data_IF_762954658994
#
_entry.id   IF_762954658994
#
_cell.length_a   1.000
_cell.length_b   1.000
_cell.length_c   1.000
_cell.angle_alpha   90.00
_cell.angle_beta   90.00
_cell.angle_gamma   90.00
#
_symmetry.space_group_name_H-M   'P 1'
#
loop_
_entity.id
_entity.type
_entity.pdbx_description
1 polymer ?
#
# COMPACT_ATOMS: atom_id res chain seq x y z
N UNK A 1 6.31 1.50 17.04
CA UNK A 1 6.27 1.12 14.99
C UNK A 1 6.50 -0.52 14.61
N UNK A 2 7.74 -0.63 14.76
CA UNK A 2 8.40 -2.03 14.20
C UNK A 2 7.99 -3.57 14.78
N UNK A 3 7.90 -2.90 16.06
CA UNK A 3 7.24 -4.50 16.70
C UNK A 3 5.62 -5.02 16.48
N UNK A 4 4.98 -3.78 16.07
CA UNK A 4 3.45 -3.38 15.48
C UNK A 4 3.45 -3.95 14.27
N UNK A 5 4.32 -3.77 13.18
CA UNK A 5 4.63 -4.06 12.08
C UNK A 5 4.81 -5.81 11.66
N UNK A 6 5.61 -6.26 12.45
CA UNK A 6 6.12 -7.92 12.71
C UNK A 6 4.72 -8.45 12.85
N UNK A 7 3.93 -8.48 13.50
CA UNK A 7 3.05 -8.31 14.64
C UNK A 7 1.95 -8.54 13.54
N UNK A 8 1.77 -7.87 12.59
CA UNK A 8 1.05 -7.76 11.23
C UNK A 8 1.50 -8.95 10.43
N UNK A 9 2.60 -8.88 10.28
CA UNK A 9 3.26 -10.01 8.93
C UNK A 9 2.86 -11.61 9.61
N UNK A 10 2.41 -11.60 11.00
CA UNK A 10 2.55 -12.61 11.29
C UNK A 10 1.13 -13.15 12.00
N UNK A 11 0.12 -11.86 11.83
CA UNK A 11 -1.26 -12.11 12.03
C UNK A 11 -2.06 -12.03 10.50
N UNK A 12 -1.28 -11.90 9.22
CA UNK A 12 -1.70 -12.07 7.79
C UNK A 12 -1.07 -12.94 7.41
N UNK A 13 0.02 -13.81 8.15
CA UNK A 13 0.11 -15.24 7.81
C UNK A 13 0.09 -16.45 8.39
N UNK A 14 -0.91 -15.94 9.78
CA UNK A 14 -0.99 -16.61 10.60
C UNK A 14 -1.75 -18.39 10.78
N UNK A 15 -1.90 -18.65 9.04
CA UNK A 15 -2.90 -19.65 8.99
C UNK A 15 -1.38 -20.25 7.42
N UNK A 16 -0.60 -19.29 7.08
CA UNK A 16 -0.21 -19.52 5.92
C UNK A 16 -1.40 -19.51 4.38
N UNK A 17 -2.58 -19.30 4.60
CA UNK A 17 -3.57 -19.52 3.32
C UNK A 17 -3.69 -18.44 2.51
N UNK A 18 -2.91 -17.30 2.75
CA UNK A 18 -3.08 -15.82 1.61
C UNK A 18 -1.91 -15.80 0.69
N UNK A 19 -1.11 -16.77 1.06
CA UNK A 19 0.42 -17.29 -0.14
C UNK A 19 1.26 -15.38 -0.28
N UNK A 20 1.00 -14.84 0.50
CA UNK A 20 1.87 -13.23 0.69
C UNK A 20 2.87 -13.64 1.15
N UNK A 21 4.16 -13.10 0.39
CA UNK A 21 5.63 -13.44 0.26
C UNK A 21 5.49 -12.14 2.20
N UNK A 22 6.90 -13.07 2.96
CA UNK A 22 7.01 -12.04 4.07
C UNK A 22 7.91 -11.27 3.80
N UNK A 23 7.98 -10.31 3.74
CA UNK A 23 8.25 -9.09 4.33
C UNK A 23 9.87 -9.32 5.38
N UNK A 24 11.07 -9.00 4.42
CA UNK A 24 12.14 -8.98 4.79
C UNK A 24 12.75 -7.85 5.91
N UNK A 25 12.29 -6.45 5.64
CA UNK A 25 12.29 -5.53 6.37
C UNK A 25 11.13 -4.53 5.86
N UNK A 26 10.96 -2.97 6.73
CA UNK A 26 10.09 -2.66 6.86
C UNK A 26 10.93 -0.95 6.48
N UNK A 27 10.16 -0.25 5.97
CA UNK A 27 10.77 1.00 5.64
C UNK A 27 9.43 2.38 5.97
N UNK A 28 9.88 3.95 6.15
CA UNK A 28 8.77 4.50 6.12
C UNK A 28 9.23 4.98 5.06
N UNK A 29 7.89 5.41 4.40
CA UNK A 29 7.52 5.52 2.82
C UNK A 29 6.66 7.08 2.46
N UNK A 30 7.31 7.82 2.65
CA UNK A 30 6.90 9.29 2.65
C UNK A 30 5.62 9.24 3.39
N UNK A 31 4.60 10.01 3.56
CA UNK A 31 3.16 10.66 4.36
C UNK A 31 2.21 10.29 3.16
N UNK A 32 0.87 10.13 3.22
CA UNK A 32 0.03 10.12 2.58
C UNK A 32 -0.85 11.27 3.28
N UNK A 33 -1.18 12.37 2.62
CA UNK A 33 -2.96 13.08 2.60
C UNK A 33 -3.63 12.63 2.73
N UNK A 34 -4.27 12.35 4.02
CA UNK A 34 -5.76 12.01 4.40
C UNK A 34 -7.01 13.10 4.14
N UNK A 35 -7.67 11.89 3.44
CA UNK A 35 -9.16 12.85 2.98
C UNK A 35 -10.03 12.59 3.89
N UNK A 36 -11.33 12.29 3.31
CA UNK A 36 -12.44 11.51 3.23
C UNK A 36 -12.37 10.34 3.75
N UNK A 37 -12.04 9.54 1.98
CA UNK A 37 -11.18 7.99 2.25
C UNK A 37 -10.03 8.25 1.63
N UNK A 38 -9.40 6.57 2.20
CA UNK A 38 -8.41 6.08 1.07
C UNK A 38 -8.28 5.24 0.48
N UNK A 39 -7.90 5.42 -0.70
CA UNK A 39 -8.05 4.10 -1.86
C UNK A 39 -6.53 3.28 -1.78
N UNK A 40 -6.64 2.12 -2.17
CA UNK A 40 -5.79 1.27 -2.26
C UNK A 40 -6.32 1.03 -3.95
N UNK A 41 -5.49 0.98 -4.64
CA UNK A 41 -5.69 0.57 -5.93
C UNK A 41 -4.39 -0.74 -6.36
N UNK A 42 -4.99 -1.81 -7.65
CA UNK A 42 -4.26 -2.24 -8.44
C UNK A 42 -5.16 -2.01 -9.35
N UNK A 43 -4.91 -1.86 -10.62
CA UNK A 43 -5.69 -0.54 -11.84
C UNK A 43 -5.94 -1.83 -13.11
N UNK A 44 -6.83 -2.32 -13.14
CA UNK A 44 -8.11 -2.79 -13.85
C UNK A 44 -9.30 -2.41 -13.61
N UNK A 45 -10.27 -1.80 -14.69
CA UNK A 45 -11.10 -0.45 -14.88
C UNK A 45 -12.20 -1.22 -13.80
N UNK A 46 -12.37 -1.63 -12.83
CA UNK A 46 -13.71 -1.71 -11.81
C UNK A 46 -12.94 -2.29 -10.68
N UNK A 47 -11.61 -2.14 -10.08
CA UNK A 47 -11.19 -2.81 -8.99
C UNK A 47 -10.43 -1.76 -8.36
N UNK A 48 -11.30 -1.65 -7.48
CA UNK A 48 -10.55 -0.43 -6.21
C UNK A 48 -11.00 -0.36 -5.02
N UNK A 49 -10.57 -0.38 -3.75
CA UNK A 49 -10.64 -0.71 -2.50
C UNK A 49 -10.85 0.53 -1.74
N UNK A 50 -12.08 1.16 -1.40
CA UNK A 50 -11.95 2.46 -0.60
C UNK A 50 -12.32 2.52 0.82
N UNK A 51 -11.98 2.79 1.76
CA UNK A 51 -12.67 3.66 3.05
C UNK A 51 -12.71 4.81 3.39
N UNK A 52 -13.77 4.77 3.37
CA UNK A 52 -14.39 6.09 4.31
C UNK A 52 -14.38 6.02 5.52
N UNK A 53 -15.22 7.38 6.13
CA UNK A 53 -15.46 7.38 7.77
C UNK A 53 -14.10 7.21 8.14
N UNK A 54 -12.69 7.74 8.00
CA UNK A 54 -11.80 7.84 8.72
C UNK A 54 -11.78 8.68 9.69
N UNK A 55 -11.21 8.78 10.99
CA UNK A 55 -10.88 9.70 11.64
C UNK A 55 -11.05 11.20 11.46
N UNK A 56 -11.21 11.92 12.14
CA UNK A 56 -10.90 13.82 11.86
C UNK A 56 -9.62 13.54 12.45
N UNK A 57 -8.29 13.30 11.58
CA UNK A 57 -6.90 12.86 12.33
C UNK A 57 -6.21 14.06 11.82
N UNK A 58 -4.76 13.89 11.46
CA UNK A 58 -3.38 14.65 10.96
C UNK A 58 -3.94 14.54 9.64
N UNK A 59 -4.19 16.24 8.67
CA UNK A 59 -4.13 16.11 7.60
C UNK A 59 -3.45 15.15 6.82
N UNK A 60 -1.89 14.54 6.95
CA UNK A 60 -1.23 13.23 6.69
C UNK A 60 -0.56 12.19 7.66
N UNK A 61 -0.76 11.52 6.78
CA UNK A 61 -0.58 9.47 8.12
C UNK A 61 0.85 9.46 7.17
N UNK A 62 1.49 9.16 8.31
CA UNK A 62 3.30 8.21 7.68
C UNK A 62 2.78 6.85 7.01
N UNK A 63 3.25 6.07 6.05
CA UNK A 63 3.14 5.11 4.84
C UNK A 63 4.07 4.34 5.52
N UNK A 64 4.34 3.38 5.61
CA UNK A 64 5.15 1.88 6.19
C UNK A 64 4.67 0.99 5.04
N UNK A 65 6.12 0.30 4.51
CA UNK A 65 6.05 -0.25 3.24
C UNK A 65 6.78 -1.50 3.59
N UNK A 66 6.77 -2.62 3.97
CA UNK A 66 7.36 -3.70 3.95
C UNK A 66 7.80 -4.56 2.94
N UNK A 67 9.31 -5.30 2.67
CA UNK A 67 9.37 -5.40 1.47
C UNK A 67 10.67 -6.88 1.61
N UNK A 68 10.64 -7.36 0.75
CA UNK A 68 11.53 -8.15 0.09
C UNK A 68 12.34 -8.64 -0.83
N UNK A 69 13.09 -8.81 -1.05
CA UNK A 69 14.31 -9.44 -2.56
C UNK A 69 13.54 -10.11 -3.66
N UNK A 70 13.20 -9.29 -4.43
CA UNK A 70 12.51 -10.75 -5.34
C UNK A 70 13.73 -10.70 -6.65
N UNK A 71 13.73 -12.30 -7.16
CA UNK A 71 14.91 -12.78 -8.13
C UNK A 71 14.27 -13.30 -9.27
N UNK A 72 14.37 -13.10 -10.17
CA UNK A 72 13.19 -13.96 -11.54
C UNK A 72 14.40 -13.90 -12.57
N UNK A 73 14.70 -15.68 -12.08
CA UNK A 73 16.19 -16.30 -13.29
C UNK A 73 17.38 -15.81 -13.00
N UNK A 74 17.98 -15.34 -13.79
CA UNK A 74 19.92 -14.46 -13.71
C UNK A 74 19.51 -12.88 -13.43
N UNK A 75 18.32 -12.46 -13.45
CA UNK A 75 18.60 -10.87 -13.03
C UNK A 75 18.57 -10.45 -11.79
N UNK A 76 19.27 -9.86 -11.66
CA UNK A 76 19.95 -9.08 -10.23
C UNK A 76 18.39 -9.45 -9.34
N UNK A 77 18.55 -9.18 -8.19
CA UNK A 77 17.16 -9.17 -7.55
C UNK A 77 16.95 -7.94 -6.81
N UNK A 78 15.44 -7.50 -7.19
CA UNK A 78 15.04 -6.13 -7.17
C UNK A 78 14.34 -5.84 -5.55
N UNK A 79 14.40 -5.14 -4.85
CA UNK A 79 12.99 -4.89 -3.71
C UNK A 79 11.26 -4.65 -4.24
N UNK A 80 10.66 -5.44 -3.48
CA UNK A 80 9.45 -5.69 -4.20
C UNK A 80 8.23 -5.34 -2.80
N UNK A 81 7.14 -5.14 -3.02
CA UNK A 81 6.63 -4.54 -1.45
C UNK A 81 5.35 -5.55 -1.69
N UNK A 82 5.06 -6.30 0.23
CA UNK A 82 4.18 -7.28 0.03
C UNK A 82 3.45 -6.78 0.93
N UNK A 83 3.87 -5.86 1.73
CA UNK A 83 2.96 -5.35 2.39
C UNK A 83 2.74 -3.84 2.84
N UNK A 84 1.47 -2.79 2.77
CA UNK A 84 1.77 -1.68 2.99
C UNK A 84 0.96 -1.28 4.36
N UNK A 85 1.20 -0.44 5.14
CA UNK A 85 0.33 -0.06 6.31
C UNK A 85 0.58 1.19 6.57
N UNK A 86 -1.13 2.06 7.21
CA UNK A 86 -1.61 3.29 7.02
C UNK A 86 -1.51 3.36 8.59
N UNK A 87 -1.08 3.84 9.70
CA UNK A 87 -1.62 3.68 11.28
C UNK A 87 -1.64 5.20 11.06
N UNK A 88 -3.28 5.31 11.93
CA UNK A 88 -4.04 6.21 11.44
C UNK A 88 -4.36 6.99 12.98
N UNK A 89 -3.50 5.93 13.97
CA UNK A 89 -3.44 6.15 15.30
C UNK A 89 -2.40 5.75 15.94
N UNK A 90 -2.00 6.44 17.27
CA UNK A 90 -1.17 6.09 18.04
C UNK A 90 -0.72 4.66 18.33
N UNK A 91 0.73 4.04 18.38
CA UNK A 91 0.65 2.62 18.50
C UNK A 91 -0.17 1.57 20.09
N UNK A 92 -0.31 2.50 20.83
CA UNK A 92 -0.97 1.93 21.55
C UNK A 92 -2.69 1.71 21.59
N UNK A 93 -3.24 2.54 21.14
CA UNK A 93 -4.21 2.18 20.37
C UNK A 93 -4.52 1.72 19.71
N UNK A 94 -3.38 1.13 18.94
CA UNK A 94 -3.55 0.29 17.59
C UNK A 94 -3.37 -1.09 17.75
N UNK A 95 -2.64 -1.35 19.34
CA UNK A 95 -1.95 -2.32 19.60
C UNK A 95 -3.35 -3.17 20.53
N UNK A 96 -4.12 -2.20 21.03
CA UNK A 96 -5.85 -2.20 21.54
C UNK A 96 -6.88 -2.79 20.56
N UNK A 97 -6.54 -2.45 19.12
CA UNK A 97 -7.66 -2.79 18.50
C UNK A 97 -8.16 -3.84 18.23
N UNK A 98 -8.73 -4.60 17.79
CA UNK A 98 -8.97 -5.99 17.06
C UNK A 98 -9.02 -5.20 15.36
N UNK A 99 -8.45 -7.22 15.02
CA UNK A 99 -8.22 -7.10 13.79
C UNK A 99 -9.26 -7.60 13.08
N UNK A 100 -9.85 -7.12 11.59
CA UNK A 100 -10.96 -7.99 10.74
C UNK A 100 -10.07 -9.12 10.17
N UNK A 101 -10.69 -10.17 9.86
CA UNK A 101 -9.88 -10.79 8.70
C UNK A 101 -9.70 -10.74 7.50
N UNK A 102 -9.78 -9.38 7.16
CA UNK A 102 -9.75 -8.98 5.77
C UNK A 102 -10.75 -9.22 4.82
N UNK A 103 -10.53 -8.39 3.52
CA UNK A 103 -11.55 -8.44 2.94
C UNK A 103 -11.43 -9.67 1.41
N UNK A 104 -12.58 -10.64 1.62
CA UNK A 104 -12.63 -11.62 0.34
C UNK A 104 -13.30 -10.79 -0.70
N UNK A 105 -12.34 -11.48 -1.96
CA UNK A 105 -12.80 -11.02 -3.35
C UNK A 105 -12.11 -10.30 -4.00
N UNK A 106 -11.32 -9.09 -3.90
CA UNK A 106 -10.55 -8.05 -4.47
C UNK A 106 -9.44 -8.50 -5.21
N UNK A 107 -9.85 -8.23 -6.55
CA UNK A 107 -8.98 -8.63 -7.88
C UNK A 107 -8.60 -7.40 -8.71
N UNK A 108 -7.91 -6.44 -7.96
CA UNK A 108 -7.59 -5.66 -8.91
C UNK A 108 -6.31 -6.33 -9.66
N UNK A 109 -6.19 -6.44 -10.82
CA UNK A 109 -4.76 -6.41 -11.27
C UNK A 109 -3.83 -5.42 -11.14
N UNK A 110 -2.36 -5.78 -11.07
CA UNK A 110 -1.98 -4.38 -10.54
C UNK A 110 -1.40 -3.92 -12.15
N UNK A 111 -1.28 -2.36 -11.98
CA UNK A 111 -1.00 -1.52 -12.70
C UNK A 111 0.30 -1.76 -13.38
N UNK A 112 0.46 -2.31 -14.19
CA UNK A 112 1.85 -2.75 -14.82
C UNK A 112 3.04 -3.05 -13.86
N UNK A 113 2.37 -3.99 -12.91
CA UNK A 113 2.99 -4.40 -12.01
C UNK A 113 3.29 -3.64 -10.22
N UNK A 114 2.55 -2.25 -10.21
CA UNK A 114 2.43 -1.51 -9.27
C UNK A 114 1.20 -1.33 -8.45
N UNK A 115 1.01 -1.51 -7.32
CA UNK A 115 -0.07 -0.82 -6.33
C UNK A 115 0.13 0.75 -5.79
N UNK A 116 -1.00 0.95 -5.65
CA UNK A 116 -1.13 2.50 -5.34
C UNK A 116 -1.97 2.64 -4.88
N UNK A 117 -1.14 3.62 -3.46
CA UNK A 117 -2.08 4.32 -2.22
C UNK A 117 -2.15 5.89 -2.39
N UNK A 118 -3.57 5.92 -2.11
CA UNK A 118 -3.65 7.60 -1.92
C UNK A 118 -5.28 7.88 -1.59
N UNK A 119 -5.38 8.93 -1.14
CA UNK A 119 -6.81 9.76 -0.62
C UNK A 119 -7.39 9.96 -1.36
N UNK A 120 -8.81 9.86 -1.26
CA UNK A 120 -10.11 10.62 -1.91
C UNK A 120 -10.46 11.63 -2.28
N UNK A 121 -10.61 13.24 -2.96
CA UNK A 121 -10.89 13.09 -3.85
C UNK A 121 -9.94 12.28 -4.97
N UNK A 122 -8.61 12.02 -4.68
CA UNK A 122 -7.72 11.77 -5.69
C UNK A 122 -7.63 10.39 -6.09
N UNK A 123 -7.89 10.00 -7.42
CA UNK A 123 -7.98 9.11 -8.49
C UNK A 123 -6.62 9.28 -9.28
N UNK A 124 -5.80 9.04 -9.42
CA UNK A 124 -4.22 9.19 -10.03
C UNK A 124 -5.03 8.69 -11.44
N UNK A 125 -5.64 8.23 -12.09
CA UNK A 125 -6.16 8.00 -13.35
C UNK A 125 -7.46 8.76 -13.71
N UNK A 126 -7.97 9.82 -13.34
CA UNK A 126 -9.55 9.85 -13.48
C UNK A 126 -9.62 11.65 -13.40
N UNK A 127 -8.47 12.56 -12.22
CA UNK A 127 -8.22 13.95 -12.29
C UNK A 127 -8.32 14.25 -13.64
N UNK A 128 -9.05 14.78 -13.38
CA UNK A 128 -9.21 16.08 -14.92
C UNK A 128 -8.13 16.94 -15.34
N UNK A 129 -7.62 16.97 -16.27
CA UNK A 129 -6.71 17.88 -16.85
C UNK A 129 -5.20 17.49 -15.80
N UNK A 130 -5.35 16.10 -15.82
CA UNK A 130 -4.02 15.98 -15.53
C UNK A 130 -3.36 14.69 -16.53
N UNK A 131 -2.16 14.59 -17.18
CA UNK A 131 -1.78 12.85 -17.38
C UNK A 131 -1.23 12.32 -16.78
N UNK A 132 -2.28 11.09 -16.56
CA UNK A 132 -1.88 10.12 -15.63
C UNK A 132 -0.98 9.33 -16.37
N UNK A 133 -0.66 8.96 -17.83
CA UNK A 133 -0.24 8.24 -18.50
C UNK A 133 1.08 8.87 -18.68
N UNK A 134 1.55 9.85 -18.31
CA UNK A 134 3.04 11.09 -18.28
C UNK A 134 3.20 10.37 -17.04
N UNK A 135 2.89 10.74 -15.65
CA UNK A 135 2.56 10.44 -14.39
C UNK A 135 3.02 8.99 -14.38
N UNK A 136 2.17 7.82 -15.01
CA UNK A 136 3.05 6.65 -14.71
C UNK A 136 4.24 6.08 -15.57
N UNK A 137 4.44 6.88 -16.91
CA UNK A 137 5.92 7.08 -17.10
C UNK A 137 7.26 7.71 -16.34
N UNK A 138 6.45 7.98 -15.63
CA UNK A 138 7.52 8.71 -14.62
C UNK A 138 7.90 8.12 -13.62
N UNK A 139 6.89 6.98 -12.64
CA UNK A 139 6.49 6.23 -11.73
C UNK A 139 7.70 5.21 -12.08
N UNK A 140 7.34 4.49 -13.84
CA UNK A 140 8.66 3.69 -14.37
C UNK A 140 9.69 4.40 -14.28
N UNK A 141 10.05 4.94 -14.38
CA UNK A 141 11.12 5.46 -14.78
C UNK A 141 12.24 5.32 -13.29
N UNK A 142 11.27 6.19 -12.04
CA UNK A 142 11.79 6.13 -10.56
C UNK A 142 12.17 4.96 -10.22
N UNK A 143 10.81 4.06 -10.38
CA UNK A 143 11.30 2.51 -10.17
C UNK A 143 12.35 1.28 -10.85
N UNK A 144 12.68 2.03 -11.87
CA UNK A 144 13.33 1.05 -12.62
C UNK A 144 14.83 1.76 -12.18
N UNK A 145 15.14 3.08 -12.31
CA UNK A 145 16.53 3.58 -11.68
C UNK A 145 16.63 2.84 -10.30
N UNK A 146 15.31 2.67 -9.68
CA UNK A 146 15.93 2.15 -8.38
C UNK A 146 16.54 0.37 -8.49
N UNK A 147 15.91 0.22 -8.88
CA UNK A 147 16.22 -1.72 -9.61
C UNK A 147 17.47 -1.35 -10.14
N UNK A 148 17.80 -0.55 -11.19
CA UNK A 148 19.24 -0.56 -11.67
C UNK A 148 20.63 -0.05 -10.14
N UNK A 149 19.68 0.66 -9.02
CA UNK A 149 20.71 0.98 -8.27
C UNK A 149 20.83 -0.02 -7.13
N UNK A 150 19.92 -1.02 -6.93
CA UNK A 150 19.81 -2.30 -6.11
C UNK A 150 19.32 -1.43 -4.36
N UNK A 151 18.04 -0.59 -5.10
CA UNK A 151 17.48 0.35 -3.70
C UNK A 151 16.79 -0.81 -2.93
N UNK A 152 17.29 -0.73 -1.49
CA UNK A 152 16.33 -1.35 -0.50
C UNK A 152 15.00 -1.00 -0.52
N UNK A 153 14.54 0.71 0.04
CA UNK A 153 13.48 1.46 -0.20
C UNK A 153 13.30 2.19 -1.54
N UNK A 154 12.27 0.92 -2.83
CA UNK A 154 11.60 1.48 -4.13
C UNK A 154 10.68 1.91 -4.27
N UNK A 155 9.95 2.70 -4.31
CA UNK A 155 8.71 3.82 -4.62
C UNK A 155 9.08 4.57 -5.52
N UNK A 156 7.78 5.21 -5.55
CA UNK A 156 7.11 6.49 -6.29
C UNK A 156 6.64 7.15 -5.57
N UNK A 157 6.30 8.61 -5.26
CA UNK A 157 6.02 9.63 -5.22
C UNK A 157 5.25 10.76 -6.02
N UNK A 158 4.55 10.72 -6.38
CA UNK A 158 3.58 11.48 -7.70
C UNK A 158 2.84 12.69 -6.67
N UNK A 159 2.98 13.65 -6.67
CA UNK A 159 2.44 14.93 -5.94
C UNK A 159 1.04 14.91 -6.93
N UNK A 160 0.06 14.80 -6.32
CA UNK A 160 -1.32 14.81 -7.26
C UNK A 160 -2.16 16.30 -6.95
N UNK A 161 -2.05 16.76 -5.93
CA UNK A 161 -2.64 18.24 -5.80
C UNK A 161 -2.04 19.07 -4.91
N UNK A 162 -0.99 19.72 -5.30
CA UNK A 162 -0.14 20.69 -5.35
C UNK A 162 -0.75 21.67 -3.80
N UNK A 163 -1.60 22.18 -4.00
CA UNK A 163 -2.48 23.00 -3.46
C UNK A 163 -2.96 22.77 -2.10
N UNK A 164 -3.25 21.24 -1.98
CA UNK A 164 -4.11 20.41 -1.11
C UNK A 164 -3.11 19.59 -0.58
N UNK A 165 -1.92 19.20 -1.05
CA UNK A 165 -0.74 18.36 -0.91
C UNK A 165 -1.19 16.83 -0.81
N UNK A 166 -2.09 16.77 -1.85
CA UNK A 166 -2.41 15.37 -1.99
C UNK A 166 -1.57 15.20 -2.64
N UNK A 167 -1.42 13.27 -2.87
CA UNK A 167 -0.07 12.61 -3.27
C UNK A 167 -0.69 11.03 -3.68
N UNK A 168 0.05 10.52 -4.49
CA UNK A 168 -0.62 9.02 -4.70
C UNK A 168 1.32 8.80 -4.10
N UNK A 169 1.00 7.15 -3.56
CA UNK A 169 2.46 6.17 -3.30
C UNK A 169 2.26 4.93 -4.22
N UNK A 170 3.25 5.28 -5.42
CA UNK A 170 3.32 3.67 -5.99
C UNK A 170 4.80 2.86 -5.92
N UNK A 171 3.99 1.45 -5.57
CA UNK A 171 5.07 0.93 -4.57
C UNK A 171 4.98 -0.66 -5.82
N UNK A 172 6.60 -1.00 -6.40
CA UNK A 172 6.25 -2.33 -7.23
C UNK A 172 5.76 -3.54 -6.49
N UNK A 173 5.34 -4.08 -6.74
CA UNK A 173 4.68 -5.51 -6.78
C UNK A 173 5.03 -6.67 -7.68
N UNK A 174 5.24 -8.13 -6.37
CA UNK A 174 4.82 -8.70 -7.70
C UNK A 174 3.83 -9.62 -8.22
N UNK A 175 3.41 -9.54 -7.46
CA UNK A 175 2.07 -10.38 -6.93
C UNK A 175 0.54 -9.87 -7.35
N UNK A 176 -0.31 -10.86 -8.02
CA UNK A 176 -1.35 -10.50 -8.93
C UNK A 176 -2.48 -9.94 -8.18
N UNK A 177 -2.41 -10.48 -6.93
CA UNK A 177 -3.79 -9.83 -5.82
C UNK A 177 -3.42 -9.24 -4.74
N UNK A 178 -4.60 -8.94 -3.96
CA UNK A 178 -4.32 -7.50 -3.02
C UNK A 178 -5.38 -7.72 -2.14
N UNK A 179 -4.87 -8.04 -0.60
CA UNK A 179 -6.70 -7.93 0.63
C UNK A 179 -5.95 -6.56 1.21
N UNK A 180 -7.02 -5.90 1.87
CA UNK A 180 -7.34 -5.42 3.07
C UNK A 180 -7.52 -5.91 4.38
N UNK A 181 -6.61 -5.12 5.20
CA UNK A 181 -7.24 -5.38 6.46
C UNK A 181 -7.26 -3.84 8.01
N UNK A 182 -8.09 -4.28 8.37
CA UNK A 182 -8.49 -2.69 9.46
C UNK A 182 -7.91 -3.54 11.24
N UNK A 183 -7.54 -3.08 11.71
CA UNK A 183 -7.49 -2.58 12.59
C UNK A 183 -8.81 -1.32 13.37
N UNK A 184 -9.80 -1.87 13.92
CA UNK A 184 -11.01 -1.34 14.61
C UNK A 184 -10.97 -1.35 16.75
N UNK A 185 -11.42 -0.22 16.73
CA UNK A 185 -11.49 -0.28 18.45
C UNK A 185 -13.06 -0.79 18.33
N UNK A 186 -13.03 -1.12 19.31
CA UNK A 186 -14.54 -1.60 20.21
C UNK A 186 -15.96 -0.84 19.26
N UNK A 187 -15.82 0.49 19.45
CA UNK A 187 -17.18 1.23 18.78
C UNK A 187 -16.99 1.30 17.07
N UNK A 188 -16.01 0.41 16.46
CA UNK A 188 -15.50 0.37 15.02
C UNK A 188 -14.83 1.42 14.41
N UNK A 189 -14.55 2.30 14.97
CA UNK A 189 -13.76 3.46 14.91
C UNK A 189 -11.69 2.20 13.94
N UNK A 190 -11.63 2.82 13.07
CA UNK A 190 -10.64 2.67 12.37
C UNK A 190 -9.15 3.34 12.86
N UNK A 191 -8.56 2.44 13.26
CA UNK A 191 -7.38 3.20 13.54
C UNK A 191 -6.00 2.53 12.76
N UNK A 192 -5.63 1.95 12.26
CA UNK A 192 -4.95 1.04 11.36
C UNK A 192 -5.64 0.39 9.59
N UNK A 193 -4.95 0.52 8.61
CA UNK A 193 -4.70 -0.53 7.43
C UNK A 193 -3.86 -0.40 7.22
N UNK A 194 -4.10 -1.94 6.63
CA UNK A 194 -2.86 -3.07 5.89
C UNK A 194 -3.64 -3.26 5.02
N UNK A 195 -2.41 -3.40 3.43
CA UNK A 195 -2.43 -3.78 2.54
C UNK A 195 -1.88 -5.23 2.06
N UNK A 196 -1.84 -5.87 1.55
CA UNK A 196 -0.93 -6.86 1.02
C UNK A 196 -0.84 -7.00 -0.33
N UNK A 197 0.01 -7.80 -0.85
CA UNK A 197 0.15 -8.27 -1.96
C UNK A 197 0.25 -9.84 -1.64
N UNK A 198 -0.26 -10.70 -2.39
CA UNK A 198 0.28 -12.36 -2.76
C UNK A 198 -0.76 -12.53 -4.01
N UNK A 199 0.03 -14.10 -4.26
CA UNK A 199 -0.61 -14.90 -5.25
C UNK A 199 -1.25 -16.07 -4.97
N UNK A 200 -2.01 -16.44 -5.29
CA UNK A 200 -2.55 -18.40 -5.51
C UNK A 200 -2.01 -18.86 -6.13
N UNK A 201 -1.34 -20.04 -5.38
CA UNK A 201 -1.14 -20.94 -6.49
C UNK A 201 -2.04 -21.72 -7.46
N UNK A 202 -1.63 -21.68 -8.68
CA UNK A 202 -2.68 -22.35 -9.63
C UNK A 202 -3.03 -23.77 -9.01
#
# INVERSE_FOLDING_TARGET
MDALLWRWVDHVNRNGEKGMMRPEWFARVGELELAEEVTWYGMATAGRWVHGGLLSGPSKAPVYAGFYWSQVGDEPAVARVSMVVLPLADPTRIVAADWNDGYNGYEPAALDGYAVLCGDPFDPLHVGGRDAEADLREVKRIIAAGDGQGRRVNYAEIVTDPDRGGNALFFPVNEEERDGYEALEEDGTVVCLAFIAYDFPL
#
